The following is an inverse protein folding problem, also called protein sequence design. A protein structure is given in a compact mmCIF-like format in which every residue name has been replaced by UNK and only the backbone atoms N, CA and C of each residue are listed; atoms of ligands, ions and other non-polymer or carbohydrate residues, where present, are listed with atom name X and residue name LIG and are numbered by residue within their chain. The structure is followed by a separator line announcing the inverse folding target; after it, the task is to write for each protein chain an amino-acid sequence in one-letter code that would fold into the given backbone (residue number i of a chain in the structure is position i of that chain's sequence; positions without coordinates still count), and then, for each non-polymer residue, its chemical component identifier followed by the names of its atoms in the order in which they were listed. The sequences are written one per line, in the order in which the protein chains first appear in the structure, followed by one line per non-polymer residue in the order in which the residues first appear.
data_IF_998310653085
#
_entry.id   IF_998310653085
#
_cell.length_a   1.000
_cell.length_b   1.000
_cell.length_c   1.000
_cell.angle_alpha   90.00
_cell.angle_beta   90.00
_cell.angle_gamma   90.00
#
_symmetry.space_group_name_H-M   'P 1'
#
loop_
_entity.id
_entity.type
_entity.pdbx_description
1 polymer ?
#
# COMPACT_ATOMS: atom_id res chain seq x y z
N UNK A 1 -17.88 -9.78 16.63
CA UNK A 1 -16.62 -8.77 15.98
C UNK A 1 -17.21 -9.02 14.65
N UNK A 2 -16.91 -10.17 14.31
CA UNK A 2 -17.34 -10.75 13.10
C UNK A 2 -18.63 -10.26 11.87
N UNK A 3 -19.46 -10.06 12.25
CA UNK A 3 -20.81 -9.83 11.45
C UNK A 3 -20.55 -8.45 11.25
N UNK A 4 -19.92 -7.31 12.02
CA UNK A 4 -19.66 -6.01 11.62
C UNK A 4 -18.64 -5.76 10.62
N UNK A 5 -17.43 -6.54 10.63
CA UNK A 5 -16.29 -6.69 9.71
C UNK A 5 -17.20 -7.50 8.54
N UNK A 6 -18.01 -8.33 8.26
CA UNK A 6 -18.17 -8.95 7.25
C UNK A 6 -19.01 -7.70 6.56
N UNK A 7 -20.31 -6.81 7.29
CA UNK A 7 -20.68 -6.12 6.88
C UNK A 7 -19.90 -4.43 5.79
N UNK A 8 -18.92 -4.36 6.96
CA UNK A 8 -18.00 -3.19 6.50
C UNK A 8 -17.71 -3.67 5.38
N UNK A 9 -17.06 -4.96 5.33
CA UNK A 9 -16.19 -5.02 3.75
C UNK A 9 -17.03 -5.47 2.40
N UNK A 10 -17.86 -6.10 2.64
CA UNK A 10 -19.24 -5.57 1.61
C UNK A 10 -19.33 -4.61 0.82
N UNK A 11 -19.77 -3.55 2.45
CA UNK A 11 -19.84 -1.88 2.21
C UNK A 11 -18.60 -1.21 1.45
N UNK A 12 -17.30 -1.89 1.80
CA UNK A 12 -16.19 -1.07 0.91
C UNK A 12 -15.76 -1.68 -0.40
N UNK A 13 -16.21 -2.97 -0.65
CA UNK A 13 -15.74 -3.81 -2.03
C UNK A 13 -17.22 -3.48 -2.85
N UNK A 14 -18.22 -2.34 -2.62
CA UNK A 14 -19.51 -1.95 -3.49
C UNK A 14 -19.48 -0.39 -3.89
N UNK A 15 -18.13 -0.39 -2.89
CA UNK A 15 -17.83 1.27 -3.54
C UNK A 15 -17.31 1.40 -4.96
N UNK A 16 -17.90 3.08 -5.39
CA UNK A 16 -17.81 3.10 -7.06
C UNK A 16 -16.20 3.30 -6.50
N UNK A 17 -15.78 3.91 -6.42
CA UNK A 17 -14.15 4.52 -6.00
C UNK A 17 -13.67 3.42 -5.88
N UNK A 18 -13.25 2.02 -5.20
CA UNK A 18 -12.90 0.76 -5.04
C UNK A 18 -13.04 -0.06 -6.07
N UNK A 19 -13.69 0.18 -6.99
CA UNK A 19 -13.89 -0.72 -8.20
C UNK A 19 -13.23 0.15 -9.33
N UNK A 20 -13.44 1.25 -9.34
CA UNK A 20 -12.51 2.10 -10.36
C UNK A 20 -11.35 1.68 -9.67
N UNK A 21 -11.00 1.97 -8.62
CA UNK A 21 -8.82 2.12 -8.43
C UNK A 21 -8.61 0.52 -9.34
N UNK A 22 -9.54 -0.29 -8.70
CA UNK A 22 -9.27 -1.87 -9.13
C UNK A 22 -9.19 -1.62 -10.00
N UNK A 23 -9.91 -1.37 -11.23
CA UNK A 23 -10.21 -1.44 -12.89
C UNK A 23 -9.12 -0.78 -13.44
N UNK A 24 -8.67 0.60 -12.99
CA UNK A 24 -7.58 0.97 -13.30
C UNK A 24 -6.18 0.61 -12.79
N UNK A 25 -6.16 -0.24 -12.05
CA UNK A 25 -5.01 -1.04 -11.65
C UNK A 25 -5.03 -2.38 -12.83
N UNK A 26 -5.97 -2.82 -12.74
CA UNK A 26 -6.16 -4.34 -13.75
C UNK A 26 -5.87 -3.21 -15.49
N UNK A 27 -6.32 -2.37 -15.87
CA UNK A 27 -5.93 -1.50 -17.13
C UNK A 27 -4.82 -1.53 -17.51
N UNK A 28 -4.14 -0.62 -16.24
CA UNK A 28 -2.38 -0.76 -16.30
C UNK A 28 -1.43 -1.48 -16.24
N UNK A 29 -2.10 -2.79 -15.50
CA UNK A 29 -1.54 -4.06 -15.59
C UNK A 29 -1.73 -4.56 -16.86
N UNK A 30 -2.40 -4.32 -17.57
CA UNK A 30 -3.03 -4.98 -19.14
C UNK A 30 -1.80 -4.25 -19.93
N UNK A 31 -1.94 -2.97 -19.61
CA UNK A 31 -1.03 -2.17 -20.68
C UNK A 31 0.65 -2.27 -20.38
N UNK A 32 0.93 -2.75 -19.01
CA UNK A 32 2.01 -3.04 -18.85
C UNK A 32 2.42 -4.30 -19.20
N UNK A 33 1.60 -5.39 -19.32
CA UNK A 33 2.11 -6.78 -19.76
C UNK A 33 2.02 -6.51 -21.47
N UNK A 34 1.02 -5.92 -22.12
CA UNK A 34 1.22 -5.55 -23.66
C UNK A 34 2.26 -4.96 -24.27
N UNK A 35 2.93 -3.87 -23.42
CA UNK A 35 3.68 -3.00 -23.53
C UNK A 35 5.32 -4.18 -23.59
N UNK A 36 5.48 -4.90 -22.17
CA UNK A 36 6.75 -5.22 -22.33
C UNK A 36 6.88 -6.76 -23.11
N UNK A 37 5.47 -7.03 -23.81
CA UNK A 37 5.86 -8.47 -24.79
C UNK A 37 6.11 -7.77 -25.71
N UNK A 38 5.84 -6.87 -26.56
CA UNK A 38 5.94 -5.43 -27.71
C UNK A 38 7.33 -4.94 -27.74
N UNK A 39 7.84 -4.64 -26.95
CA UNK A 39 9.09 -4.73 -26.65
C UNK A 39 10.26 -5.47 -26.25
N UNK A 40 10.23 -6.52 -26.36
CA UNK A 40 10.52 -7.73 -26.51
C UNK A 40 10.72 -8.47 -27.74
N UNK A 41 9.82 -7.85 -28.47
CA UNK A 41 9.88 -8.25 -29.68
C UNK A 41 10.76 -7.73 -30.94
N UNK A 42 10.86 -6.47 -30.33
CA UNK A 42 11.26 -5.56 -31.39
C UNK A 42 13.03 -5.17 -30.73
N UNK A 43 13.27 -4.96 -29.97
CA UNK A 43 14.89 -4.87 -29.24
C UNK A 43 15.54 -6.39 -29.76
N UNK A 44 16.61 -6.00 -31.20
CA UNK A 44 17.74 -6.70 -31.40
C UNK A 44 19.21 -6.10 -30.49
N UNK A 45 18.82 -5.51 -30.04
CA UNK A 45 20.24 -4.29 -29.62
C UNK A 45 19.88 -5.03 -27.78
N UNK A 46 18.68 -4.65 -26.57
CA UNK A 46 18.44 -5.02 -25.70
C UNK A 46 18.17 -6.08 -25.29
N UNK A 47 18.98 -7.44 -24.57
CA UNK A 47 18.78 -8.37 -24.06
C UNK A 47 17.41 -8.98 -23.72
N UNK A 48 17.38 -10.70 -23.82
CA UNK A 48 15.64 -10.72 -23.53
C UNK A 48 15.62 -10.64 -22.01
N UNK A 49 14.06 -10.27 -21.86
CA UNK A 49 13.98 -9.88 -20.40
C UNK A 49 14.21 -10.89 -19.42
N UNK A 50 15.31 -10.52 -18.10
CA UNK A 50 15.57 -11.45 -17.08
C UNK A 50 14.75 -11.91 -16.12
N UNK A 51 14.05 -12.80 -16.31
CA UNK A 51 12.94 -13.34 -14.69
C UNK A 51 13.93 -12.39 -13.29
N UNK A 52 14.71 -12.08 -13.52
CA UNK A 52 15.88 -11.50 -11.99
C UNK A 52 15.18 -9.80 -12.34
N UNK A 53 14.82 -9.55 -13.21
CA UNK A 53 14.01 -7.94 -13.23
C UNK A 53 12.99 -7.63 -12.43
N UNK A 54 12.15 -8.57 -12.00
CA UNK A 54 10.85 -8.85 -11.40
C UNK A 54 11.00 -8.30 -10.41
N UNK A 55 12.15 -8.80 -9.55
CA UNK A 55 12.24 -8.59 -7.97
C UNK A 55 14.20 -8.53 -7.38
N UNK A 56 14.38 -7.32 -6.70
CA UNK A 56 16.17 -6.89 -7.04
C UNK A 56 16.93 -8.18 -6.54
N UNK A 57 18.24 -8.00 -7.33
CA UNK A 57 18.95 -8.98 -7.51
C UNK A 57 20.64 -8.60 -7.84
N UNK A 58 20.28 -7.32 -7.22
CA UNK A 58 21.79 -6.59 -7.36
C UNK A 58 21.61 -5.24 -8.24
N UNK A 59 21.56 -4.06 -8.20
CA UNK A 59 21.45 -2.76 -8.76
C UNK A 59 20.67 -2.47 -9.77
N UNK A 60 19.28 -3.28 -10.05
CA UNK A 60 18.57 -2.93 -10.95
C UNK A 60 17.00 -2.35 -10.20
N UNK A 61 16.50 -1.68 -10.90
CA UNK A 61 15.27 -1.32 -11.02
C UNK A 61 14.01 -2.16 -10.57
N UNK A 62 13.74 -2.70 -9.61
CA UNK A 62 12.66 -3.78 -9.61
C UNK A 62 10.91 -3.46 -10.33
N UNK A 63 10.15 -3.80 -11.19
CA UNK A 63 9.52 -3.71 -12.09
C UNK A 63 8.39 -3.83 -10.36
N UNK A 64 8.08 -5.29 -9.99
CA UNK A 64 7.28 -5.05 -8.79
C UNK A 64 7.25 -4.22 -7.98
N UNK A 65 8.13 -3.05 -7.63
CA UNK A 65 7.93 -2.18 -6.31
C UNK A 65 7.22 -1.03 -7.17
N UNK A 66 7.43 -0.72 -8.72
CA UNK A 66 6.32 0.52 -9.18
C UNK A 66 5.07 -0.12 -9.01
N UNK A 67 4.51 -1.57 -9.32
CA UNK A 67 3.19 -1.53 -9.20
C UNK A 67 2.91 -1.68 -7.64
N UNK A 68 3.64 -1.95 -6.92
CA UNK A 68 3.48 -1.69 -5.37
C UNK A 68 3.36 -0.51 -4.91
N UNK A 69 4.01 0.69 -5.76
CA UNK A 69 3.94 2.30 -4.78
C UNK A 69 2.64 2.43 -5.99
N UNK A 70 2.09 2.17 -6.92
CA UNK A 70 0.60 2.59 -7.32
C UNK A 70 -0.29 1.88 -6.61
N UNK A 71 -0.22 0.49 -5.39
CA UNK A 71 -1.12 0.19 -4.85
C UNK A 71 -1.50 0.92 -3.63
N UNK A 72 -0.03 1.30 -2.98
CA UNK A 72 -0.21 1.83 -1.69
C UNK A 72 -0.74 3.04 -1.71
N UNK A 73 -1.07 4.11 -3.41
CA UNK A 73 -1.41 5.16 -3.11
C UNK A 73 -2.91 5.17 -3.79
N UNK A 74 -3.55 3.73 -4.36
CA UNK A 74 -4.32 3.98 -4.42
C UNK A 74 -5.52 3.20 -3.07
N UNK A 75 -4.74 2.40 -2.43
CA UNK A 75 -4.95 2.14 -0.83
C UNK A 75 -4.96 3.31 0.13
N UNK A 76 -4.67 3.90 0.45
CA UNK A 76 -4.36 5.17 0.99
C UNK A 76 -5.64 5.87 0.89
N UNK A 77 -5.90 6.20 -0.59
CA UNK A 77 -7.56 6.51 -1.22
C UNK A 77 -8.62 6.21 -0.60
N UNK A 78 -8.09 5.03 -0.93
CA UNK A 78 -9.73 4.23 -1.08
C UNK A 78 -9.86 4.00 0.67
N UNK A 79 -8.67 3.31 1.67
CA UNK A 79 -9.17 3.99 3.18
C UNK A 79 -9.60 5.24 3.60
N UNK A 80 -8.88 6.13 2.80
CA UNK A 80 -9.21 7.79 3.33
C UNK A 80 -10.55 7.84 2.46
N UNK A 81 -11.27 7.22 1.92
CA UNK A 81 -12.46 7.24 1.27
C UNK A 81 -13.73 6.71 1.56
N UNK A 82 -13.26 5.84 2.53
CA UNK A 82 -14.09 4.74 3.27
C UNK A 82 -14.56 5.81 4.37
N UNK A 83 -14.03 6.06 5.13
CA UNK A 83 -14.14 6.78 6.05
C UNK A 83 -14.61 8.42 5.48
N UNK A 84 -14.03 8.93 4.48
CA UNK A 84 -14.37 10.36 4.62
C UNK A 84 -15.75 10.79 3.96
N UNK A 85 -16.17 9.68 3.05
CA UNK A 85 -17.76 9.89 2.56
C UNK A 85 -18.73 9.54 3.52
N UNK A 86 -18.41 8.64 4.58
CA UNK A 86 -19.20 8.74 5.81
C UNK A 86 -19.88 9.83 6.09
N UNK A 87 -18.71 10.38 6.18
CA UNK A 87 -18.63 11.85 7.19
C UNK A 87 -19.41 12.82 6.72
N UNK A 88 -19.00 13.10 4.68
CA UNK A 88 -19.66 13.96 4.33
C UNK A 88 -21.50 13.52 3.88
N UNK A 89 -21.57 12.11 3.89
CA UNK A 89 -22.87 11.52 4.00
C UNK A 89 -23.67 11.82 5.02
N UNK A 90 -23.50 11.98 6.27
CA UNK A 90 -23.65 11.70 7.66
C UNK A 90 -24.08 10.42 8.02
N UNK A 91 -23.73 9.56 7.06
CA UNK A 91 -23.99 8.03 7.90
C UNK A 91 -23.15 7.51 9.03
N UNK A 92 -21.78 8.64 9.54
CA UNK A 92 -21.29 8.00 10.54
C UNK A 92 -22.33 8.41 11.77
N UNK A 93 -23.24 9.23 11.46
CA UNK A 93 -24.16 9.63 12.89
C UNK A 93 -25.07 9.20 12.95
N UNK A 94 -26.04 8.41 11.76
CA UNK A 94 -27.01 7.37 12.22
C UNK A 94 -26.16 6.09 12.34
N UNK A 95 -25.57 5.65 11.84
CA UNK A 95 -24.23 4.68 12.34
C UNK A 95 -24.74 4.62 14.04
N UNK A 96 -24.22 5.42 14.29
CA UNK A 96 -23.83 5.76 15.97
C UNK A 96 -25.03 6.22 17.02
N UNK A 97 -26.03 6.07 16.03
CA UNK A 97 -27.72 6.16 17.26
C UNK A 97 -27.86 4.77 17.63
N UNK A 98 -27.44 3.50 16.55
CA UNK A 98 -27.60 1.96 16.72
C UNK A 98 -26.64 1.28 17.22
N UNK A 99 -25.35 1.69 17.10
CA UNK A 99 -24.19 1.65 17.96
C UNK A 99 -23.29 2.15 18.59
N UNK A 100 -23.70 2.54 19.72
CA UNK A 100 -23.26 3.75 20.62
C UNK A 100 -21.68 3.24 20.91
N UNK A 101 -20.73 1.85 20.71
CA UNK A 101 -19.71 1.63 20.68
C UNK A 101 -18.21 2.23 19.77
N UNK A 102 -18.29 3.63 19.82
CA UNK A 102 -17.45 4.07 18.99
C UNK A 102 -16.22 3.52 18.85
N UNK A 103 -15.66 3.09 19.72
CA UNK A 103 -14.49 2.48 19.83
C UNK A 103 -14.55 1.21 18.96
N UNK A 104 -15.31 0.56 19.13
CA UNK A 104 -15.53 -1.17 18.14
C UNK A 104 -15.63 -0.69 16.87
N UNK A 105 -16.77 0.50 16.75
CA UNK A 105 -16.72 0.53 15.25
C UNK A 105 -15.86 1.03 14.32
N UNK A 106 -15.10 2.10 15.30
CA UNK A 106 -13.49 2.44 14.43
C UNK A 106 -12.78 1.51 14.13
N UNK A 107 -12.20 0.31 15.25
CA UNK A 107 -11.25 -0.58 14.97
C UNK A 107 -11.71 -1.28 13.63
N UNK A 108 -13.56 -1.47 13.83
CA UNK A 108 -13.65 -2.54 12.93
C UNK A 108 -13.74 -1.99 11.05
N UNK A 109 -13.57 -0.61 11.17
CA UNK A 109 -13.50 0.12 9.75
C UNK A 109 -12.25 0.04 9.58
N UNK A 110 -11.06 0.77 10.34
CA UNK A 110 -9.83 0.59 9.85
C UNK A 110 -9.35 -0.97 9.79
N UNK A 111 -10.02 -2.11 10.48
CA UNK A 111 -9.46 -3.43 10.47
C UNK A 111 -10.52 -3.85 9.16
N UNK A 112 -11.20 -3.55 8.60
CA UNK A 112 -11.48 -4.04 7.50
C UNK A 112 -10.81 -3.36 5.92
N UNK A 113 -10.32 -1.62 6.32
CA UNK A 113 -9.64 -1.50 4.94
C UNK A 113 -8.64 -2.01 4.65
N UNK A 114 -8.20 -2.53 5.82
CA UNK A 114 -6.80 -2.82 5.92
C UNK A 114 -6.58 -4.63 5.43
N UNK A 115 -7.83 -5.08 5.90
CA UNK A 115 -7.47 -6.34 5.30
C UNK A 115 -8.21 -6.45 3.85
N UNK A 116 -9.04 -5.74 3.50
CA UNK A 116 -9.82 -5.98 2.01
C UNK A 116 -8.51 -5.17 0.95
N UNK A 117 -7.53 -3.73 1.87
CA UNK A 117 -6.62 -3.48 0.48
C UNK A 117 -5.42 -4.74 0.68
N UNK A 118 -4.92 -5.14 2.00
CA UNK A 118 -3.81 -6.20 1.89
C UNK A 118 -4.53 -7.42 0.79
N UNK A 119 -5.54 -7.98 1.31
CA UNK A 119 -6.11 -8.90 -0.32
C UNK A 119 -6.58 -8.82 -1.21
N UNK A 120 -6.54 -7.28 -1.68
CA UNK A 120 -6.47 -6.87 -2.80
C UNK A 120 -5.16 -6.81 -3.82
N UNK A 121 -4.41 -6.16 -3.09
CA UNK A 121 -3.15 -5.74 -3.23
C UNK A 121 -2.22 -6.88 -3.74
N UNK A 122 -2.58 -8.19 -2.76
CA UNK A 122 -1.76 -9.47 -3.24
C UNK A 122 -2.64 -9.93 -4.66
N UNK A 123 -3.97 -9.83 -4.49
CA UNK A 123 -4.65 -10.30 -6.10
C UNK A 123 -4.01 -9.67 -6.77
N UNK A 124 -3.61 -8.07 -6.84
CA UNK A 124 -3.35 -7.72 -8.08
C UNK A 124 -1.92 -7.62 -8.38
N UNK A 125 -0.75 -7.94 -7.41
CA UNK A 125 0.65 -8.06 -7.54
C UNK A 125 0.43 -9.73 -8.51
N UNK A 126 -0.47 -10.60 -7.79
CA UNK A 126 -0.51 -11.99 -8.56
C UNK A 126 -0.73 -11.62 -10.06
N UNK A 127 -1.87 -10.89 -10.45
CA UNK A 127 -2.23 -10.38 -11.84
C UNK A 127 -1.15 -9.63 -12.88
N UNK A 128 -0.62 -9.21 -11.82
CA UNK A 128 0.61 -8.34 -12.67
C UNK A 128 2.00 -9.12 -12.85
N UNK A 129 2.11 -9.99 -12.22
CA UNK A 129 3.10 -11.34 -12.37
C UNK A 129 2.32 -11.70 -13.96
N UNK A 130 1.12 -12.79 -13.31
CA UNK A 130 0.42 -13.25 -14.29
C UNK A 130 0.74 -13.04 -15.50
N UNK A 131 0.10 -10.85 -15.84
CA UNK A 131 0.45 -10.70 -17.36
C UNK A 131 2.11 -10.49 -18.14
N UNK A 132 2.88 -10.47 -17.23
CA UNK A 132 4.53 -10.60 -17.73
C UNK A 132 4.69 -12.06 -18.05
N UNK A 133 3.97 -12.98 -17.83
CA UNK A 133 3.95 -14.18 -17.87
C UNK A 133 3.75 -14.25 -19.26
N UNK A 134 3.14 -13.85 -20.52
CA UNK A 134 3.69 -14.10 -21.96
C UNK A 134 4.93 -13.46 -22.34
N UNK A 135 5.21 -12.57 -21.91
CA UNK A 135 6.58 -11.59 -22.46
C UNK A 135 7.91 -12.87 -21.99
N UNK A 136 8.04 -13.22 -20.96
CA UNK A 136 8.89 -14.32 -20.37
C UNK A 136 8.70 -15.60 -20.55
N UNK A 137 7.78 -15.89 -21.05
CA UNK A 137 7.70 -17.43 -21.79
C UNK A 137 8.00 -17.20 -23.29
N UNK A 138 7.92 -16.16 -24.09
CA UNK A 138 8.11 -16.25 -25.51
C UNK A 138 9.97 -15.37 -25.55
N UNK A 139 9.95 -14.78 -24.41
CA UNK A 139 11.30 -13.98 -24.61
C UNK A 139 11.94 -13.78 -23.46
N UNK A 140 11.54 -14.33 -22.24
CA UNK A 140 12.34 -14.63 -21.05
C UNK A 140 13.71 -15.58 -21.08
N UNK A 141 15.09 -14.99 -19.88
CA UNK A 141 15.77 -15.86 -19.25
C UNK A 141 15.01 -16.49 -18.10
N UNK A 142 15.51 -17.47 -17.45
CA UNK A 142 15.30 -17.90 -16.09
C UNK A 142 16.84 -17.78 -15.52
N UNK A 143 18.16 -17.68 -16.38
CA UNK A 143 19.23 -17.47 -15.62
C UNK A 143 19.34 -16.27 -14.28
N UNK A 144 19.95 -17.11 -13.45
CA UNK A 144 19.92 -15.89 -12.48
C UNK A 144 18.32 -16.53 -10.97
N UNK A 145 17.43 -17.12 -11.55
CA UNK A 145 16.02 -17.17 -10.81
C UNK A 145 16.43 -18.36 -10.20
N UNK A 146 17.04 -18.74 -9.05
CA UNK A 146 17.34 -19.56 -8.43
C UNK A 146 15.77 -20.14 -7.27
N UNK A 147 16.03 -20.46 -6.29
CA UNK A 147 15.08 -21.32 -5.76
C UNK A 147 15.00 -19.88 -4.08
N UNK A 148 16.37 -19.28 -3.35
CA UNK A 148 16.50 -18.03 -3.13
C UNK A 148 15.64 -16.97 -3.22
N UNK A 149 15.91 -16.58 -4.70
CA UNK A 149 15.28 -15.74 -5.63
C UNK A 149 13.59 -15.80 -5.52
N UNK A 150 13.33 -16.71 -5.78
CA UNK A 150 11.94 -17.20 -5.59
C UNK A 150 10.81 -16.83 -4.07
N UNK A 151 11.64 -17.09 -3.21
CA UNK A 151 11.51 -17.36 -1.87
C UNK A 151 11.70 -15.37 -1.47
N UNK A 152 12.83 -14.48 -2.03
CA UNK A 152 12.75 -13.29 -1.97
C UNK A 152 11.35 -12.83 -2.75
N UNK A 153 11.00 -13.23 -3.85
CA UNK A 153 10.20 -12.25 -4.71
C UNK A 153 8.79 -12.76 -3.78
N UNK A 154 8.63 -13.73 -3.80
CA UNK A 154 7.15 -14.01 -2.48
C UNK A 154 6.85 -13.35 -1.50
N UNK A 155 7.99 -13.38 -0.98
CA UNK A 155 8.36 -12.53 0.35
C UNK A 155 8.26 -11.35 0.54
N UNK A 156 8.68 -10.95 -0.78
CA UNK A 156 8.75 -9.22 -1.38
C UNK A 156 6.59 -9.14 -1.41
N UNK A 157 6.40 -9.93 -2.14
CA UNK A 157 4.80 -9.11 -2.94
C UNK A 157 4.27 -9.74 -1.54
N UNK A 158 4.38 -10.86 -0.35
CA UNK A 158 3.58 -10.62 0.68
C UNK A 158 3.65 -9.54 1.31
N UNK A 159 4.44 -8.96 1.90
CA UNK A 159 5.13 -7.94 2.86
C UNK A 159 4.34 -6.49 2.21
N UNK A 160 4.75 -6.33 0.55
CA UNK A 160 3.86 -5.35 -0.18
C UNK A 160 2.10 -5.63 -0.15
N UNK A 161 1.71 -6.96 0.22
CA UNK A 161 0.36 -6.86 0.69
C UNK A 161 -0.09 -5.99 1.98
N UNK A 162 0.98 -6.44 2.31
CA UNK A 162 0.78 -5.71 4.24
C UNK A 162 0.90 -4.46 4.18
N UNK A 163 2.09 -3.97 2.95
CA UNK A 163 2.38 -2.05 3.40
C UNK A 163 1.05 -1.76 2.54
N UNK A 164 0.47 -2.49 1.55
CA UNK A 164 -1.12 -2.43 0.94
C UNK A 164 -2.04 -1.62 2.09
N UNK A 165 -2.02 -2.73 2.80
CA UNK A 165 -2.77 -2.93 3.95
C UNK A 165 -2.94 -1.57 4.90
N UNK A 166 -1.41 -1.45 5.60
CA UNK A 166 -1.16 -0.34 6.15
C UNK A 166 -1.39 0.46 5.82
N UNK A 167 -1.06 1.13 4.44
CA UNK A 167 -1.79 2.04 4.04
C UNK A 167 -3.10 2.67 3.75
N UNK A 168 -4.10 2.12 3.46
CA UNK A 168 -5.42 1.79 3.98
C UNK A 168 -5.69 2.11 5.24
N UNK A 169 -5.32 1.40 5.87
CA UNK A 169 -5.46 1.58 7.24
C UNK A 169 -5.06 3.62 7.98
N UNK A 170 -4.05 3.37 7.16
CA UNK A 170 -2.92 4.83 7.43
C UNK A 170 -3.74 6.08 6.77
N UNK A 171 -4.63 5.90 5.84
CA UNK A 171 -5.66 6.52 4.68
C UNK A 171 -7.01 6.80 5.72
N UNK A 172 -7.31 5.66 6.46
CA UNK A 172 -8.80 5.60 7.14
C UNK A 172 -8.52 6.63 8.65
N UNK A 173 -7.23 6.07 8.77
CA UNK A 173 -7.53 6.94 10.44
C UNK A 173 -7.04 8.34 9.97
N UNK A 174 -6.04 9.22 9.24
CA UNK A 174 -6.06 10.32 8.95
C UNK A 174 -7.60 10.78 8.49
N UNK A 175 -8.11 9.83 7.99
CA UNK A 175 -9.63 10.64 7.37
C UNK A 175 -10.61 10.51 8.84
N UNK A 176 -10.84 9.91 9.63
CA UNK A 176 -11.11 9.68 11.17
C UNK A 176 -10.46 11.24 11.69
N UNK A 177 -9.24 11.48 11.62
CA UNK A 177 -9.15 12.79 12.24
C UNK A 177 -9.94 14.09 11.55
N UNK A 178 -9.32 14.29 10.31
CA UNK A 178 -9.99 15.20 9.56
C UNK A 178 -10.89 15.00 8.98
N UNK A 179 -12.06 14.36 9.67
CA UNK A 179 -13.04 14.28 8.44
C UNK A 179 -13.76 14.54 7.16
N UNK A 180 -12.22 14.42 6.73
CA UNK A 180 -11.99 14.26 5.20
C UNK A 180 -10.97 13.82 4.64
N UNK A 181 -11.95 13.56 2.95
CA UNK A 181 -10.72 12.14 2.48
C UNK A 181 -9.33 13.28 1.64
N UNK A 182 -9.69 14.40 1.73
CA UNK A 182 -8.76 15.07 0.75
C UNK A 182 -7.58 15.50 1.85
N UNK A 183 -8.04 16.16 3.62
CA UNK A 183 -7.36 16.40 4.68
C UNK A 183 -5.95 15.13 4.77
N UNK A 184 -6.75 13.82 4.44
CA UNK A 184 -6.03 12.55 5.00
C UNK A 184 -5.01 12.36 3.79
N UNK A 185 -5.46 12.45 2.51
CA UNK A 185 -4.18 12.35 1.27
C UNK A 185 -3.92 13.29 1.20
N UNK A 186 -4.03 14.45 1.17
CA UNK A 186 -3.18 15.85 1.57
C UNK A 186 -1.88 15.96 2.80
N UNK A 187 -2.20 15.27 3.66
CA UNK A 187 -1.37 15.17 4.99
C UNK A 187 -0.22 14.21 4.41
N UNK A 188 -0.62 13.14 3.85
CA UNK A 188 0.22 11.72 3.49
C UNK A 188 0.96 12.65 2.39
N UNK A 189 0.77 12.98 1.95
CA UNK A 189 1.17 14.01 0.27
C UNK A 189 2.53 14.85 1.05
N UNK A 190 2.30 15.88 1.96
CA UNK A 190 2.83 16.63 2.40
C UNK A 190 4.13 16.11 3.08
N UNK A 191 3.76 14.85 3.92
CA UNK A 191 4.67 14.31 4.60
C UNK A 191 5.70 13.69 3.98
N UNK A 192 4.88 13.14 2.95
CA UNK A 192 6.53 12.14 1.88
C UNK A 192 7.25 13.40 1.30
N UNK A 193 6.83 13.97 0.37
CA UNK A 193 7.42 14.86 -0.58
C UNK A 193 7.64 16.11 0.14
N UNK A 194 7.11 16.88 1.23
CA UNK A 194 7.88 18.05 2.15
C UNK A 194 8.80 17.52 3.37
N UNK A 195 8.13 16.79 4.46
CA UNK A 195 8.73 16.73 5.67
C UNK A 195 9.78 15.78 5.45
N UNK A 196 9.75 14.91 4.75
CA UNK A 196 10.60 13.85 4.72
C UNK A 196 11.97 14.38 4.15
N UNK A 197 11.67 15.35 2.84
CA UNK A 197 12.48 15.95 1.79
C UNK A 197 13.26 17.07 2.92
N UNK A 198 12.49 17.58 3.65
CA UNK A 198 13.48 18.83 4.34
C UNK A 198 14.13 18.12 5.61
N UNK A 199 13.69 17.12 6.20
CA UNK A 199 14.21 16.63 7.30
C UNK A 199 15.84 15.62 6.70
N UNK A 200 15.57 15.32 5.40
CA UNK A 200 16.94 14.38 5.04
C UNK A 200 18.16 15.72 4.97
N UNK A 201 17.77 16.68 3.72
CA UNK A 201 18.06 18.23 3.60
C UNK A 201 18.52 18.74 5.06
N UNK A 202 17.87 18.53 6.13
CA UNK A 202 18.78 19.33 7.08
C UNK A 202 19.61 18.43 8.20
N UNK A 203 19.32 17.42 8.15
CA UNK A 203 20.34 16.09 9.21
C UNK A 203 19.99 14.78 7.95
N UNK A 204 20.89 14.46 7.33
CA UNK A 204 21.11 12.98 6.91
C UNK A 204 20.39 11.96 7.84
N UNK A 205 21.43 11.82 9.15
CA UNK A 205 20.94 10.82 9.92
C UNK A 205 19.95 10.35 10.66
N UNK A 206 18.77 11.51 10.06
CA UNK A 206 17.01 11.68 10.30
C UNK A 206 16.84 10.26 9.65
N UNK A 207 17.09 10.29 8.02
CA UNK A 207 16.73 9.58 7.18
C UNK A 207 16.21 7.87 7.74
N UNK A 208 17.26 7.37 8.85
CA UNK A 208 16.53 5.65 9.57
C UNK A 208 15.22 5.95 10.16
N UNK A 209 14.80 7.62 10.72
CA UNK A 209 13.43 7.52 11.27
C UNK A 209 12.55 7.51 10.00
N UNK A 210 13.24 8.45 8.71
CA UNK A 210 11.33 8.22 7.74
C UNK A 210 11.10 7.12 7.33
N UNK A 211 9.41 7.72 6.66
CA UNK A 211 8.79 6.37 6.53
C UNK A 211 9.46 5.63 5.36
N UNK A 212 9.77 6.57 4.40
CA UNK A 212 10.65 6.00 3.08
C UNK A 212 11.34 4.86 3.25
N UNK A 213 12.55 5.67 4.17
CA UNK A 213 13.35 4.52 4.10
C UNK A 213 13.54 3.04 4.72
N UNK A 214 12.11 3.14 5.62
CA UNK A 214 11.69 2.43 6.49
C UNK A 214 10.57 1.42 5.75
N UNK A 215 10.01 1.96 4.97
CA UNK A 215 9.41 1.52 4.38
C UNK A 215 10.06 0.58 2.75
N UNK A 216 11.20 0.80 2.52
CA UNK A 216 11.53 0.62 1.72
C UNK A 216 12.67 -0.83 2.34
N UNK A 217 13.23 -0.61 3.14
CA UNK A 217 13.80 -1.67 3.76
C UNK A 217 12.69 -3.10 4.30
N UNK A 218 11.51 -2.67 4.61
CA UNK A 218 10.53 -3.58 4.65
C UNK A 218 9.76 -4.21 3.77
N UNK A 219 9.58 -3.59 2.48
CA UNK A 219 9.63 -4.20 1.39
C UNK A 219 10.13 -5.11 0.85
N UNK A 220 11.92 -4.52 1.02
CA UNK A 220 13.09 -5.65 0.05
C UNK A 220 13.22 -6.73 1.60
N UNK A 221 12.61 -6.57 2.66
CA UNK A 221 13.64 -7.24 3.28
C UNK A 221 14.81 -7.92 3.93
N UNK A 222 15.22 -7.05 3.26
CA UNK A 222 16.72 -7.14 3.10
C UNK A 222 17.80 -5.24 3.47
N UNK A 223 19.09 -5.53 3.13
CA UNK A 223 19.31 -4.20 2.88
C UNK A 223 19.03 -3.54 1.96
N UNK A 224 19.08 -2.20 1.82
CA UNK A 224 19.03 -1.65 0.34
C UNK A 224 19.74 -0.52 -0.40
N UNK A 225 20.63 -0.71 -1.22
CA UNK A 225 21.84 -0.01 -1.83
C UNK A 225 21.36 1.48 -1.64
N UNK A 226 22.72 2.27 -1.90
CA UNK A 226 22.42 3.55 -1.47
C UNK A 226 22.03 4.28 -0.76
N UNK A 227 21.50 3.48 0.96
CA UNK A 227 21.30 4.23 1.99
C UNK A 227 22.60 4.67 2.80
N UNK A 228 22.66 5.57 3.31
CA UNK A 228 23.25 5.85 4.19
C UNK A 228 23.50 5.38 5.39
N UNK A 229 23.13 4.21 6.15
CA UNK A 229 22.88 3.55 7.36
C UNK A 229 22.46 2.03 6.56
N UNK A 230 22.72 1.10 7.77
CA UNK A 230 22.32 -0.22 7.85
C UNK A 230 21.37 -0.02 8.64
N UNK A 231 20.16 -1.14 8.39
CA UNK A 231 19.17 -1.06 9.63
C UNK A 231 18.49 -2.76 9.19
N UNK A 232 18.14 -3.61 10.73
CA UNK A 232 17.53 -4.78 9.95
C UNK A 232 15.93 -4.53 9.85
N UNK A 233 15.67 -5.57 8.92
CA UNK A 233 14.33 -5.45 8.52
C UNK A 233 13.16 -5.35 9.66
N UNK A 234 13.96 -6.36 10.57
CA UNK A 234 12.23 -6.53 11.64
C UNK A 234 12.32 -5.29 12.77
N UNK A 235 13.78 -4.21 12.80
CA UNK A 235 13.48 -2.84 13.33
C UNK A 235 12.74 -1.85 11.94
N UNK A 236 12.74 -2.43 10.89
CA UNK A 236 11.87 -1.24 9.93
C UNK A 236 10.42 -1.95 10.00
N UNK A 237 10.44 -3.02 9.84
CA UNK A 237 9.08 -3.61 10.41
C UNK A 237 8.19 -2.75 11.33
N UNK A 238 8.67 -2.92 12.84
CA UNK A 238 8.20 -2.74 13.72
C UNK A 238 7.85 -0.93 14.05
N UNK A 239 8.93 -0.20 13.08
CA UNK A 239 8.85 1.10 13.28
C UNK A 239 7.87 1.72 12.18
N UNK A 240 7.28 1.20 11.16
CA UNK A 240 6.29 1.23 9.95
C UNK A 240 5.15 0.55 10.94
N UNK A 241 4.66 -0.69 11.21
CA UNK A 241 3.82 -0.99 12.25
C UNK A 241 3.17 0.10 13.24
N UNK A 242 4.36 0.50 14.14
CA UNK A 242 4.69 1.29 15.00
C UNK A 242 3.53 3.07 14.43
N UNK A 243 3.99 3.20 13.51
CA UNK A 243 3.74 4.92 12.82
C UNK A 243 2.13 4.76 12.44
N UNK A 244 2.18 3.26 12.11
CA UNK A 244 0.81 3.39 11.75
C UNK A 244 -0.23 3.24 12.56
N UNK A 245 -0.04 2.31 13.56
CA UNK A 245 -0.96 1.81 15.03
C UNK A 245 -0.38 3.38 15.71
N UNK A 246 -0.20 4.18 15.93
CA UNK A 246 0.05 5.27 16.42
C UNK A 246 -0.99 6.37 15.88
N UNK A 247 -1.06 6.34 14.34
CA UNK A 247 -1.80 7.18 13.50
C UNK A 247 -3.37 6.60 13.76
N UNK A 248 -3.46 5.50 14.31
CA UNK A 248 -5.04 5.06 13.86
C UNK A 248 -5.33 5.05 15.72
N UNK A 249 -4.75 4.49 16.69
CA UNK A 249 -4.95 4.76 18.10
C UNK A 249 -5.24 7.02 18.33
N UNK A 250 -4.61 7.85 17.50
CA UNK A 250 -4.97 8.96 17.38
C UNK A 250 -6.14 9.00 16.74
N UNK A 251 -6.44 8.66 15.71
CA UNK A 251 -7.67 8.38 15.11
C UNK A 251 -9.14 7.55 15.51
N UNK A 252 -8.95 6.91 16.48
CA UNK A 252 -9.92 6.17 17.46
C UNK A 252 -10.21 6.90 18.47
N UNK A 253 -8.65 7.27 18.89
CA UNK A 253 -9.25 8.47 20.31
C UNK A 253 -9.86 9.52 19.67
N UNK A 254 -9.40 10.18 18.60
CA UNK A 254 -10.85 11.39 17.91
C UNK A 254 -11.65 11.26 17.97
N UNK A 255 -12.10 9.79 17.31
CA UNK A 255 -13.29 9.29 16.39
C UNK A 255 -14.44 9.30 18.00
N UNK A 256 -13.91 8.59 19.62
CA UNK A 256 -13.95 8.09 20.54
C UNK A 256 -14.47 9.68 21.27
N UNK A 257 -13.74 10.60 21.48
CA UNK A 257 -13.94 11.96 22.52
C UNK A 257 -14.87 12.99 21.66
N UNK A 258 -15.02 13.39 20.10
CA UNK A 258 -16.09 13.89 19.00
C UNK A 258 -17.05 13.84 19.41
N UNK A 259 -17.74 14.95 19.53
CA UNK A 259 -19.31 14.75 19.51
C UNK A 259 -19.62 15.27 18.35
N UNK A 260 -20.65 14.47 18.11
CA UNK A 260 -21.42 14.31 16.96
C UNK A 260 -22.61 15.43 16.83
N UNK A 261 -22.71 16.65 17.81
CA UNK A 261 -24.10 17.52 17.79
C UNK A 261 -23.88 18.37 16.20
N UNK A 262 -24.72 18.16 15.85
CA UNK A 262 -25.25 18.58 14.20
C UNK A 262 -25.06 20.42 14.09
#
# INVERSE_FOLDING_TARGET
MMTLLRVELRRALSRRLVRVLVGLALVVTGIVGVVAFIQTSGSASDGPIELVELWPTDGDDPILLTSTLFLVAGALLAGASVIGAEWRSGSITTLLTWEPRRVRVAVSKVATAALAAAAIGLILQGVFVLALLPALLVHGSTAGAHGAWFVGMLGGIARSAVLVGLSAALGASLAMVGRNTAVAFGSAFVYLNVVEGVARAWKPWIGRWLISENVAIFVMGGRVEGMPFTRSPVVATVTVFGYVTAIATVGILTFRHRDIAL
#
